data_IF_206640764706
#
_entry.id   IF_206640764706
#
_cell.length_a   1.000
_cell.length_b   1.000
_cell.length_c   1.000
_cell.angle_alpha   90.00
_cell.angle_beta   90.00
_cell.angle_gamma   90.00
#
_symmetry.space_group_name_H-M   'P 1'
#
loop_
_entity.id
_entity.type
_entity.pdbx_description
1 polymer ?
#
# COMPACT_ATOMS: atom_id res chain seq x y z
N UNK A 1 21.55 41.85 12.72
CA UNK A 1 20.68 42.31 12.21
C UNK A 1 19.66 42.22 11.48
N UNK A 2 18.58 41.79 12.09
CA UNK A 2 17.13 41.00 11.26
C UNK A 2 16.96 42.01 10.84
N UNK A 3 16.88 42.18 9.14
CA UNK A 3 16.19 43.20 8.36
C UNK A 3 14.71 43.11 8.27
N UNK A 4 13.71 44.12 9.65
CA UNK A 4 12.33 44.05 9.95
C UNK A 4 12.04 44.81 7.96
N UNK A 5 11.23 43.64 7.07
CA UNK A 5 10.42 43.33 5.98
C UNK A 5 9.51 44.54 6.32
N UNK A 6 9.24 45.36 6.23
CA UNK A 6 8.37 46.64 6.28
C UNK A 6 7.24 45.87 5.02
N UNK A 7 6.02 45.22 4.83
CA UNK A 7 5.05 44.79 4.11
C UNK A 7 4.37 46.71 3.45
N UNK A 8 5.05 46.95 2.50
CA UNK A 8 4.66 47.81 1.85
C UNK A 8 3.38 48.14 1.70
N UNK A 9 1.97 48.14 2.21
CA UNK A 9 0.99 48.20 1.44
C UNK A 9 1.00 49.04 0.52
N UNK A 10 0.98 48.60 -0.99
CA UNK A 10 0.08 49.59 -1.65
C UNK A 10 -0.79 50.73 -1.64
N UNK A 11 -0.42 51.98 -1.25
CA UNK A 11 -1.29 53.24 -1.77
C UNK A 11 -2.99 52.43 -2.49
N UNK A 12 -4.14 52.39 -1.29
CA UNK A 12 -5.12 51.93 -1.73
C UNK A 12 -5.85 50.43 -1.41
N UNK A 13 -5.09 49.55 -1.05
CA UNK A 13 -5.40 48.25 -0.66
C UNK A 13 -5.83 49.18 1.03
N UNK A 14 -6.93 48.67 0.88
CA UNK A 14 -7.71 48.58 2.49
C UNK A 14 -7.51 47.12 3.27
N UNK A 15 -6.95 47.06 3.92
CA UNK A 15 -6.90 45.35 4.93
C UNK A 15 -8.42 45.55 5.03
N UNK A 16 -9.01 44.44 4.95
CA UNK A 16 -10.50 43.69 5.88
C UNK A 16 -10.88 43.91 7.40
N UNK A 17 -9.12 43.83 7.60
CA UNK A 17 -9.28 43.87 9.15
C UNK A 17 -9.05 44.83 10.32
N UNK A 18 -8.39 46.73 8.59
CA UNK A 18 -8.32 47.99 8.85
C UNK A 18 -9.71 48.25 9.04
N UNK A 19 -10.41 47.87 8.21
CA UNK A 19 -12.24 48.42 8.41
C UNK A 19 -13.00 47.97 9.09
N UNK A 20 -12.84 47.04 10.12
CA UNK A 20 -13.25 47.47 11.66
C UNK A 20 -12.90 48.78 12.72
N UNK A 21 -11.64 49.32 12.23
CA UNK A 21 -11.41 50.19 13.72
C UNK A 21 -11.59 51.32 13.16
N UNK A 22 -12.61 51.57 11.85
CA UNK A 22 -13.01 52.92 11.93
C UNK A 22 -14.98 53.68 11.77
N UNK A 23 -15.47 52.31 12.46
CA UNK A 23 -16.79 52.58 13.24
C UNK A 23 -16.39 52.15 14.80
N UNK A 24 -16.41 53.80 15.47
CA UNK A 24 -16.49 54.08 16.95
C UNK A 24 -16.78 53.09 17.71
N UNK A 25 -16.06 53.17 19.02
CA UNK A 25 -15.92 53.36 20.44
C UNK A 25 -16.70 51.84 20.92
N UNK A 26 -16.87 51.07 20.31
CA UNK A 26 -17.06 49.68 21.66
C UNK A 26 -15.61 48.68 21.80
N UNK A 27 -15.83 48.89 23.29
CA UNK A 27 -14.97 47.60 24.09
C UNK A 27 -14.51 46.68 23.78
N UNK A 28 -13.11 46.51 23.31
CA UNK A 28 -12.48 45.50 22.79
C UNK A 28 -12.88 44.11 23.97
N UNK A 29 -14.09 43.36 23.69
CA UNK A 29 -14.06 42.40 24.41
C UNK A 29 -13.22 41.50 23.79
N UNK A 30 -13.07 40.20 25.06
CA UNK A 30 -11.68 39.83 24.68
C UNK A 30 -12.22 39.18 23.58
N UNK A 31 -11.39 38.07 22.14
CA UNK A 31 -11.67 37.36 21.46
C UNK A 31 -12.11 36.49 21.72
N UNK A 32 -13.55 36.08 21.79
CA UNK A 32 -14.41 35.22 22.60
C UNK A 32 -13.35 33.70 21.84
N UNK A 33 -12.61 33.05 22.47
CA UNK A 33 -12.14 31.76 22.30
C UNK A 33 -13.46 30.40 21.82
N UNK A 34 -13.70 30.28 20.56
CA UNK A 34 -14.33 29.85 20.17
C UNK A 34 -13.98 28.59 20.99
N UNK A 35 -15.29 28.02 21.67
CA UNK A 35 -14.79 26.62 22.68
C UNK A 35 -14.90 25.63 21.62
N UNK A 36 -14.08 25.27 20.79
CA UNK A 36 -14.40 24.26 19.86
C UNK A 36 -14.85 22.38 20.54
N UNK A 37 -15.90 21.76 20.19
CA UNK A 37 -16.25 20.87 20.92
C UNK A 37 -15.15 19.74 20.94
N UNK A 38 -14.89 19.32 21.85
CA UNK A 38 -14.24 18.07 22.67
C UNK A 38 -14.77 16.53 21.56
N UNK A 39 -14.27 16.88 20.35
CA UNK A 39 -14.62 15.52 19.02
C UNK A 39 -13.45 14.59 19.23
N UNK A 40 -13.55 13.06 19.50
CA UNK A 40 -12.73 12.42 19.25
C UNK A 40 -12.45 12.71 17.91
N UNK A 41 -10.79 12.52 18.00
CA UNK A 41 -10.19 12.36 16.18
C UNK A 41 -10.03 11.13 15.43
N UNK A 42 -10.32 11.35 14.03
CA UNK A 42 -10.61 9.95 13.35
C UNK A 42 -9.75 9.28 13.68
N UNK A 43 -10.07 7.79 13.38
CA UNK A 43 -9.51 6.81 13.14
C UNK A 43 -8.54 6.72 12.15
N UNK A 44 -6.85 5.86 12.31
CA UNK A 44 -5.98 6.31 11.63
C UNK A 44 -6.51 5.60 9.93
N UNK A 45 -7.48 4.75 10.02
CA UNK A 45 -8.37 4.43 8.75
C UNK A 45 -9.38 5.12 8.15
N UNK A 46 -10.01 5.86 8.95
CA UNK A 46 -10.97 7.16 8.40
C UNK A 46 -10.10 8.17 7.83
N UNK A 47 -8.80 8.79 8.66
CA UNK A 47 -8.62 9.88 8.08
C UNK A 47 -7.26 9.54 6.76
N UNK A 48 -6.99 7.79 6.29
CA UNK A 48 -6.63 7.69 5.03
C UNK A 48 -7.17 7.28 4.15
N UNK A 49 -8.67 7.18 4.42
CA UNK A 49 -9.51 6.89 3.33
C UNK A 49 -9.98 8.46 3.25
N UNK A 50 -10.13 9.60 4.14
CA UNK A 50 -10.47 10.59 3.24
C UNK A 50 -9.24 11.46 2.53
N UNK A 51 -8.46 11.03 3.15
CA UNK A 51 -7.37 11.30 2.50
C UNK A 51 -7.42 11.25 0.75
N UNK A 52 -7.64 9.75 0.53
CA UNK A 52 -7.72 9.33 -0.56
C UNK A 52 -8.94 9.72 -1.35
N UNK A 53 -10.11 9.90 -0.46
CA UNK A 53 -11.53 10.34 -1.57
C UNK A 53 -11.00 12.41 -1.74
N UNK A 54 -10.41 12.62 -0.97
CA UNK A 54 -9.99 14.46 -0.94
C UNK A 54 -8.71 14.74 -2.29
N UNK A 55 -7.86 14.28 -1.89
CA UNK A 55 -6.74 13.93 -2.60
C UNK A 55 -6.16 13.44 -3.76
N UNK A 56 -6.86 12.10 -3.52
CA UNK A 56 -6.89 10.76 -4.64
C UNK A 56 -5.27 9.90 -4.40
N UNK A 57 -4.75 10.46 -2.66
CA UNK A 57 -3.59 9.71 -2.30
C UNK A 57 -3.54 9.67 -1.11
N UNK A 58 -2.97 8.76 -0.51
CA UNK A 58 -2.72 8.58 0.83
C UNK A 58 -1.48 9.42 1.55
N UNK A 59 -1.83 10.27 2.62
CA UNK A 59 -0.87 10.82 2.90
C UNK A 59 -0.15 10.50 4.20
N UNK A 60 -1.13 10.04 5.09
CA UNK A 60 -0.56 9.58 6.83
C UNK A 60 -0.17 8.17 6.54
N UNK A 61 -0.02 7.49 5.80
CA UNK A 61 0.40 6.26 5.28
C UNK A 61 -0.30 5.35 4.46
N UNK A 62 -0.10 4.15 4.06
CA UNK A 62 -0.72 3.19 3.26
C UNK A 62 -1.90 2.27 4.10
N UNK A 63 -2.89 1.82 3.78
CA UNK A 63 -3.71 1.08 4.37
C UNK A 63 -2.84 -0.38 4.90
N UNK A 64 -1.82 -0.83 3.70
CA UNK A 64 -1.79 -2.28 3.84
C UNK A 64 -0.57 -2.48 4.91
N UNK A 65 0.02 -1.01 5.50
CA UNK A 65 1.05 -1.12 6.44
C UNK A 65 0.64 -1.87 7.55
N UNK A 66 -0.73 -1.68 8.10
CA UNK A 66 -1.23 -2.71 9.28
C UNK A 66 -1.09 -4.43 8.62
N UNK A 67 -0.93 -5.13 7.58
CA UNK A 67 -1.04 -6.21 7.05
C UNK A 67 0.44 -6.69 6.73
N UNK A 68 1.60 -6.07 7.29
CA UNK A 68 2.44 -6.45 6.49
C UNK A 68 3.01 -7.75 6.62
N UNK A 69 2.80 -8.07 8.04
CA UNK A 69 3.29 -9.52 8.51
C UNK A 69 2.43 -10.77 7.74
N UNK A 70 1.13 -10.56 7.66
CA UNK A 70 -0.01 -11.39 6.43
C UNK A 70 0.42 -11.45 5.46
N UNK A 71 0.74 -10.39 4.69
CA UNK A 71 1.74 -10.23 3.65
C UNK A 71 2.78 -11.24 3.77
N UNK A 72 3.58 -11.19 4.27
CA UNK A 72 5.13 -11.90 4.74
C UNK A 72 4.90 -13.52 4.87
N UNK A 73 3.51 -13.52 5.29
CA UNK A 73 3.39 -15.36 5.53
C UNK A 73 2.75 -15.66 4.61
N UNK A 74 1.81 -14.68 3.46
CA UNK A 74 1.27 -15.24 2.40
C UNK A 74 2.13 -15.56 1.24
N UNK A 75 3.74 -15.08 1.42
CA UNK A 75 4.65 -15.28 0.53
C UNK A 75 3.88 -14.58 -0.56
N UNK A 76 3.51 -12.84 -0.44
CA UNK A 76 2.55 -12.24 -1.55
C UNK A 76 3.58 -11.61 -2.45
N UNK A 77 3.80 -11.69 -3.60
CA UNK A 77 4.78 -10.55 -4.53
C UNK A 77 4.00 -9.12 -4.69
N UNK A 78 5.00 -8.29 -3.91
CA UNK A 78 4.48 -6.80 -4.26
C UNK A 78 4.50 -6.38 -5.90
N UNK A 79 3.41 -5.42 -5.77
CA UNK A 79 2.80 -5.37 -7.38
C UNK A 79 3.74 -4.82 -7.79
N UNK A 80 4.88 -3.50 -7.42
CA UNK A 80 5.65 -2.89 -8.32
C UNK A 80 7.23 -3.26 -8.54
N UNK A 81 7.59 -4.56 -7.87
CA UNK A 81 7.98 -5.31 -8.23
C UNK A 81 7.75 -6.45 -9.23
N UNK A 82 7.27 -6.96 -9.46
CA UNK A 82 5.82 -7.72 -10.45
C UNK A 82 6.26 -6.98 -12.07
N UNK A 83 5.64 -5.75 -11.47
CA UNK A 83 5.61 -4.83 -12.67
C UNK A 83 6.91 -4.35 -14.09
N UNK A 84 7.74 -4.08 -12.66
CA UNK A 84 9.07 -3.90 -12.70
C UNK A 84 10.04 -4.99 -14.03
N UNK A 85 9.58 -6.01 -13.10
CA UNK A 85 10.28 -7.52 -13.93
C UNK A 85 9.57 -7.90 -14.97
N UNK A 86 8.12 -7.56 -14.92
CA UNK A 86 7.74 -8.10 -16.52
C UNK A 86 7.82 -6.70 -17.27
N UNK A 87 8.16 -5.75 -16.94
CA UNK A 87 8.61 -4.76 -18.07
C UNK A 87 9.38 -4.57 -19.06
N UNK A 88 9.78 -3.77 -20.24
CA UNK A 88 10.83 -4.00 -21.11
C UNK A 88 12.21 -4.13 -20.49
N UNK A 89 12.57 -3.65 -19.39
CA UNK A 89 14.17 -3.81 -18.51
C UNK A 89 13.95 -5.13 -17.43
N UNK A 90 12.86 -5.80 -17.52
CA UNK A 90 12.58 -6.82 -16.77
C UNK A 90 13.44 -8.42 -16.83
N UNK A 91 13.94 -8.77 -15.90
CA UNK A 91 15.01 -9.73 -15.99
C UNK A 91 14.05 -11.47 -16.33
N UNK A 92 12.82 -11.29 -16.49
CA UNK A 92 12.32 -12.45 -17.30
C UNK A 92 11.65 -13.45 -16.10
N UNK A 93 11.84 -13.21 -14.64
CA UNK A 93 11.38 -13.92 -13.29
C UNK A 93 10.12 -14.54 -13.51
N UNK A 94 9.46 -13.82 -13.87
CA UNK A 94 7.88 -13.56 -14.07
C UNK A 94 7.57 -14.39 -15.01
N UNK A 95 6.75 -15.84 -15.58
CA UNK A 95 6.94 -15.76 -17.03
C UNK A 95 4.83 -15.83 -17.07
N UNK A 96 4.53 -15.58 -18.04
CA UNK A 96 2.99 -16.06 -18.53
C UNK A 96 2.14 -17.02 -17.76
N UNK A 97 1.44 -17.20 -17.49
CA UNK A 97 0.41 -18.48 -16.77
C UNK A 97 0.83 -18.73 -15.47
N UNK A 98 2.07 -18.04 -15.07
CA UNK A 98 2.53 -18.29 -13.51
C UNK A 98 1.30 -17.75 -12.22
N UNK A 99 1.29 -19.01 -11.52
CA UNK A 99 0.71 -18.95 -10.38
C UNK A 99 1.04 -18.22 -9.27
N UNK A 100 0.70 -17.04 -8.89
CA UNK A 100 1.17 -15.96 -7.36
C UNK A 100 0.21 -15.49 -7.03
N UNK A 101 0.94 -14.79 -5.74
CA UNK A 101 -0.58 -14.01 -4.75
C UNK A 101 0.21 -12.91 -4.56
N UNK A 102 -0.77 -11.71 -4.81
CA UNK A 102 -0.25 -10.58 -4.67
C UNK A 102 -1.61 -10.33 -3.61
N UNK A 103 -1.04 -8.74 -2.73
CA UNK A 103 -2.19 -8.49 -1.75
C UNK A 103 -2.21 -7.04 -1.84
N UNK A 104 -2.99 -5.97 -1.76
CA UNK A 104 -3.90 -4.83 -1.98
C UNK A 104 -5.06 -4.43 -1.53
N UNK A 105 -5.22 -2.86 -1.70
CA UNK A 105 -6.36 -2.32 -1.49
C UNK A 105 -7.16 -2.68 -3.00
N UNK A 106 -8.52 -3.05 -2.97
CA UNK A 106 -9.36 -2.82 -4.20
C UNK A 106 -9.64 -1.24 -4.11
N UNK A 107 -8.96 -0.57 -5.47
CA UNK A 107 -9.21 0.81 -5.62
C UNK A 107 -10.27 1.39 -6.52
N UNK A 108 -10.67 -0.24 -7.66
CA UNK A 108 -11.84 0.53 -8.34
C UNK A 108 -12.26 -1.19 -8.61
N UNK A 109 -13.63 -1.74 -8.90
CA UNK A 109 -14.60 -2.53 -9.66
C UNK A 109 -15.15 -2.30 -10.54
N UNK A 110 -15.10 -2.75 -11.81
CA UNK A 110 -15.94 -2.60 -12.56
C UNK A 110 -16.76 -3.73 -13.77
N UNK A 111 -17.49 -4.38 -13.44
CA UNK A 111 -17.94 -5.45 -13.75
C UNK A 111 -18.80 -5.35 -15.39
N UNK A 112 -18.24 -6.06 -16.18
CA UNK A 112 -19.00 -6.01 -17.42
C UNK A 112 -19.74 -7.71 -17.99
N UNK A 113 -20.81 -7.46 -18.70
CA UNK A 113 -20.92 -9.00 -19.54
C UNK A 113 -20.29 -9.02 -20.75
N UNK A 114 -19.90 -10.34 -20.89
CA UNK A 114 -19.34 -10.74 -21.52
C UNK A 114 -20.42 -11.11 -23.02
N UNK A 115 -20.01 -11.47 -24.45
CA UNK A 115 -20.49 -11.79 -25.60
C UNK A 115 -21.77 -13.08 -25.01
N UNK A 116 -21.43 -13.61 -24.47
CA UNK A 116 -21.93 -15.27 -24.16
C UNK A 116 -22.70 -14.98 -23.03
N UNK A 117 -22.89 -13.62 -22.47
CA UNK A 117 -24.15 -13.36 -21.16
C UNK A 117 -23.78 -13.81 -19.88
N UNK A 118 -22.04 -14.03 -19.88
CA UNK A 118 -21.47 -14.49 -18.56
C UNK A 118 -20.82 -12.99 -18.09
N UNK A 119 -21.33 -12.82 -16.67
CA UNK A 119 -20.67 -11.24 -16.24
C UNK A 119 -19.17 -11.91 -15.61
N UNK A 120 -18.23 -10.81 -15.89
CA UNK A 120 -16.54 -10.76 -15.49
C UNK A 120 -16.57 -9.39 -14.96
N UNK A 121 -15.15 -9.25 -13.40
CA UNK A 121 -15.14 -7.96 -13.23
C UNK A 121 -13.77 -7.72 -13.96
N UNK A 122 -13.46 -6.33 -14.12
CA UNK A 122 -12.26 -5.66 -13.95
C UNK A 122 -12.06 -5.03 -12.64
N UNK A 123 -10.94 -5.46 -11.91
CA UNK A 123 -10.88 -5.28 -10.53
C UNK A 123 -9.40 -4.37 -10.38
N UNK A 124 -8.84 -3.28 -10.36
CA UNK A 124 -8.13 -2.34 -9.83
C UNK A 124 -7.53 -2.60 -8.55
N UNK A 125 -6.08 -3.34 -8.00
CA UNK A 125 -5.44 -3.42 -6.66
C UNK A 125 -4.77 -2.83 -6.79
N UNK A 126 -4.28 -2.32 -5.69
CA UNK A 126 -2.84 -1.11 -5.56
C UNK A 126 -2.19 -1.61 -4.20
N UNK A 127 -1.11 -1.44 -4.07
CA UNK A 127 -0.25 -1.67 -2.95
C UNK A 127 0.51 -0.09 -2.60
N UNK A 128 1.54 -0.35 -1.82
CA UNK A 128 2.30 0.95 -1.71
C UNK A 128 3.08 1.16 -2.93
N UNK A 129 3.62 0.15 -3.66
CA UNK A 129 4.44 0.22 -5.12
C UNK A 129 4.02 0.24 -5.95
N UNK A 130 2.36 -0.01 -6.51
CA UNK A 130 1.91 0.14 -7.54
C UNK A 130 0.16 -0.29 -7.68
N UNK A 131 -0.12 -0.41 -9.36
CA UNK A 131 -1.20 -0.88 -9.16
C UNK A 131 -1.49 -1.76 -10.04
N UNK A 132 -2.46 -3.04 -9.83
CA UNK A 132 -2.33 -4.00 -11.36
C UNK A 132 -3.85 -3.91 -11.32
N UNK A 133 -4.66 -4.35 -12.72
CA UNK A 133 -5.80 -4.63 -13.09
C UNK A 133 -5.83 -6.81 -12.72
N UNK A 134 -6.71 -6.84 -11.92
CA UNK A 134 -7.42 -8.20 -12.09
C UNK A 134 -8.24 -8.38 -13.01
N UNK A 135 -8.23 -9.81 -13.53
CA UNK A 135 -9.55 -10.29 -15.02
C UNK A 135 -10.32 -11.41 -13.40
N UNK A 136 -11.74 -11.10 -13.61
CA UNK A 136 -12.48 -11.72 -12.22
C UNK A 136 -13.64 -12.57 -13.30
N UNK A 137 -13.82 -13.53 -13.52
CA UNK A 137 -14.72 -14.42 -14.54
C UNK A 137 -15.70 -14.79 -13.02
N UNK A 138 -16.90 -14.97 -14.13
CA UNK A 138 -18.25 -15.24 -13.49
C UNK A 138 -17.74 -16.46 -11.89
N UNK A 139 -17.19 -17.29 -12.14
CA UNK A 139 -17.05 -18.54 -11.26
C UNK A 139 -15.88 -17.42 -10.13
N UNK A 140 -15.00 -17.29 -10.17
CA UNK A 140 -14.66 -15.97 -9.14
C UNK A 140 -15.47 -15.08 -8.29
N UNK A 141 -16.09 -14.04 -9.30
CA UNK A 141 -17.10 -13.36 -8.34
C UNK A 141 -18.22 -13.93 -7.96
N UNK A 142 -18.81 -15.21 -8.13
CA UNK A 142 -19.41 -16.06 -7.31
C UNK A 142 -19.06 -15.96 -6.00
N UNK A 143 -18.03 -16.91 -6.36
CA UNK A 143 -16.91 -17.56 -5.07
C UNK A 143 -16.70 -15.93 -3.71
N UNK A 144 -15.98 -14.83 -4.85
CA UNK A 144 -15.01 -13.66 -4.14
C UNK A 144 -15.81 -12.67 -4.06
N UNK A 145 -16.78 -12.19 -5.38
CA UNK A 145 -17.10 -10.65 -5.74
C UNK A 145 -17.45 -9.91 -4.23
N UNK A 146 -18.05 -10.89 -3.20
CA UNK A 146 -18.20 -10.20 -1.52
C UNK A 146 -16.81 -9.22 -1.36
N UNK A 147 -15.90 -9.44 -1.61
CA UNK A 147 -14.51 -9.24 -1.37
C UNK A 147 -13.82 -7.84 -2.11
N UNK A 148 -14.33 -8.40 -3.57
CA UNK A 148 -13.90 -7.36 -4.17
C UNK A 148 -14.53 -6.04 -4.69
N UNK A 149 -14.41 -5.14 -3.48
CA UNK A 149 -15.20 -4.12 -3.09
C UNK A 149 -14.15 -2.94 -2.79
N UNK A 150 -14.30 -1.82 -3.56
CA UNK A 150 -13.40 -0.90 -3.46
C UNK A 150 -13.31 -0.21 -1.63
N UNK A 151 -11.92 -0.09 -1.70
CA UNK A 151 -11.66 -0.03 0.30
C UNK A 151 -11.38 -1.00 0.68
N UNK A 152 -11.79 -2.49 0.10
CA UNK A 152 -11.48 -3.24 0.79
C UNK A 152 -9.83 -3.98 0.45
N UNK A 153 -9.38 -3.97 1.92
CA UNK A 153 -8.00 -4.87 1.71
C UNK A 153 -8.57 -6.56 1.45
N UNK A 154 -7.54 -6.63 0.51
CA UNK A 154 -7.53 -8.30 -0.06
C UNK A 154 -6.26 -9.13 -0.60
N UNK A 155 -6.08 -10.28 -0.36
CA UNK A 155 -5.48 -11.51 -1.03
C UNK A 155 -5.99 -12.01 -1.94
N UNK A 156 -5.45 -12.10 -3.36
CA UNK A 156 -5.40 -12.54 -4.36
C UNK A 156 -4.90 -13.72 -4.94
N UNK A 157 -5.15 -14.68 -5.38
CA UNK A 157 -4.18 -15.78 -6.12
C UNK A 157 -4.90 -15.69 -7.29
N UNK A 158 -3.91 -15.80 -8.53
CA UNK A 158 -4.23 -15.76 -10.08
C UNK A 158 -3.33 -16.32 -10.50
N UNK A 159 -3.23 -16.04 -11.86
CA UNK A 159 -2.40 -16.43 -12.84
C UNK A 159 -1.56 -14.59 -13.39
N UNK A 160 -0.47 -14.61 -13.58
CA UNK A 160 -0.06 -13.87 -14.18
C UNK A 160 -0.38 -14.01 -16.03
N UNK A 161 -1.02 -12.67 -16.51
CA UNK A 161 -1.14 -13.10 -17.59
C UNK A 161 -0.26 -11.82 -18.62
N UNK A 162 0.68 -12.63 -19.35
CA UNK A 162 1.58 -10.86 -19.92
C UNK A 162 0.94 -11.27 -22.10
N UNK A 163 0.60 -10.26 -21.84
CA UNK A 163 0.68 -10.03 -23.74
C UNK A 163 1.12 -8.81 -24.01
N UNK A 164 1.72 -9.14 -25.52
CA UNK A 164 2.93 -8.16 -25.63
C UNK A 164 1.49 -6.72 -25.93
N UNK A 165 0.72 -6.60 -26.40
CA UNK A 165 -0.05 -5.03 -26.24
C UNK A 165 -0.48 -4.32 -25.37
N UNK A 166 -0.54 -4.95 -23.98
CA UNK A 166 -1.44 -5.04 -23.07
C UNK A 166 -0.39 -5.06 -21.78
N UNK A 167 -0.42 -4.30 -20.58
CA UNK A 167 0.06 -3.77 -19.00
C UNK A 167 -0.65 -5.79 -18.53
N UNK A 168 0.36 -6.07 -17.72
CA UNK A 168 0.90 -7.16 -17.05
C UNK A 168 -1.04 -7.34 -16.27
N UNK A 169 -1.56 -8.26 -16.13
CA UNK A 169 -3.00 -8.73 -15.35
C UNK A 169 -3.02 -9.36 -14.73
N UNK A 170 -3.70 -9.92 -13.86
CA UNK A 170 -3.70 -11.34 -13.07
C UNK A 170 -5.44 -11.97 -13.33
N UNK A 171 -5.14 -13.12 -13.93
CA UNK A 171 -6.54 -13.96 -13.83
C UNK A 171 -6.52 -14.67 -12.44
N UNK A 172 -8.24 -13.29 -11.94
CA UNK A 172 -8.05 -14.07 -10.72
C UNK A 172 -8.71 -15.66 -10.13
N UNK A 173 -8.10 -15.99 -9.47
CA UNK A 173 -8.52 -17.57 -9.40
C UNK A 173 -9.67 -17.67 -8.36
N UNK A 174 -8.76 -16.89 -7.27
CA UNK A 174 -9.66 -16.68 -6.02
C UNK A 174 -9.17 -15.30 -5.10
N UNK A 175 -10.04 -14.75 -4.11
CA UNK A 175 -9.25 -13.28 -3.52
C UNK A 175 -10.45 -13.45 -2.03
N UNK A 176 -9.81 -12.96 -0.78
CA UNK A 176 -10.53 -13.10 0.37
C UNK A 176 -9.82 -11.65 0.84
N UNK A 177 -10.63 -11.31 2.08
CA UNK A 177 -10.62 -10.49 2.99
C UNK A 177 -8.93 -11.04 3.61
N UNK A 178 -8.15 -9.81 3.34
CA UNK A 178 -6.60 -9.69 4.25
C UNK A 178 -6.46 -9.95 5.64
N UNK A 179 -7.58 -9.20 6.33
CA UNK A 179 -7.84 -9.74 7.88
C UNK A 179 -8.10 -11.16 8.32
N UNK A 180 -9.22 -12.14 6.72
CA UNK A 180 -9.24 -13.45 7.21
C UNK A 180 -8.16 -14.35 6.29
N UNK A 181 -7.34 -14.03 6.01
CA UNK A 181 -6.57 -14.83 5.00
C UNK A 181 -5.67 -15.10 5.86
N UNK A 182 -5.86 -16.64 6.30
CA UNK A 182 -5.30 -17.67 6.85
C UNK A 182 -4.09 -18.08 5.74
N UNK A 183 -2.82 -18.49 6.22
CA UNK A 183 -1.79 -18.86 4.78
C UNK A 183 -2.60 -19.91 5.14
N UNK A 184 -2.51 -20.42 3.55
CA UNK A 184 -3.49 -21.70 3.15
C UNK A 184 -1.83 -22.98 3.84
N UNK A 185 -2.50 -23.41 4.54
CA UNK A 185 -1.31 -24.85 4.42
C UNK A 185 -1.58 -25.86 3.68
N UNK A 186 -2.43 -25.67 2.72
CA UNK A 186 -2.56 -26.90 1.40
C UNK A 186 -1.87 -26.71 0.08
N UNK A 187 -1.05 -24.96 -0.11
CA UNK A 187 -0.54 -24.86 -1.15
C UNK A 187 0.99 -24.90 -0.85
N UNK A 188 1.69 -26.14 -1.34
CA UNK A 188 3.06 -26.52 -1.21
C UNK A 188 3.69 -26.53 0.17
N UNK A 189 4.26 -27.83 0.64
CA UNK A 189 4.75 -27.88 2.12
C UNK A 189 5.75 -26.45 1.14
N UNK A 190 5.75 -25.44 2.26
CA UNK A 190 6.67 -24.58 2.81
C UNK A 190 7.26 -25.55 3.75
N UNK A 191 8.22 -26.00 3.25
CA UNK A 191 9.88 -26.49 3.73
C UNK A 191 9.98 -25.27 4.48
N UNK A 192 9.81 -24.89 6.04
CA UNK A 192 10.55 -24.12 6.71
C UNK A 192 11.60 -23.67 5.57
N UNK A 193 11.62 -22.53 5.08
CA UNK A 193 12.19 -22.00 4.45
C UNK A 193 14.04 -21.46 5.45
N UNK A 194 14.49 -22.02 5.82
CA UNK A 194 15.35 -22.20 6.27
C UNK A 194 15.92 -20.93 5.51
N UNK A 195 16.19 -19.47 6.14
CA UNK A 195 16.64 -18.44 5.80
C UNK A 195 18.18 -18.93 5.80
N UNK A 196 19.00 -18.89 4.64
CA UNK A 196 20.40 -19.52 4.91
C UNK A 196 20.83 -18.46 4.60
N UNK A 197 21.41 -17.66 4.75
CA UNK A 197 22.32 -16.50 4.67
C UNK A 197 24.17 -16.88 4.38
N UNK A 198 24.67 -16.92 3.10
CA UNK A 198 25.23 -17.82 2.59
C UNK A 198 26.55 -15.97 2.90
N UNK A 199 27.08 -16.23 3.60
CA UNK A 199 28.85 -15.52 3.83
C UNK A 199 29.86 -15.68 3.04
N UNK A 200 30.22 -15.05 2.04
CA UNK A 200 31.80 -15.80 1.10
C UNK A 200 32.92 -14.88 1.90
N UNK A 201 33.78 -15.40 2.41
CA UNK A 201 35.19 -14.73 2.75
C UNK A 201 36.80 -15.12 1.93
N UNK A 202 37.40 -14.93 2.00
CA UNK A 202 38.40 -14.63 1.02
C UNK A 202 39.56 -15.60 1.43
N UNK A 203 39.23 -15.88 3.00
CA UNK A 203 40.14 -17.09 3.69
C UNK A 203 39.53 -17.73 4.82
N UNK A 204 39.58 -19.03 5.31
CA UNK A 204 39.24 -19.22 6.70
C UNK A 204 39.72 -18.94 7.88
N UNK A 205 41.02 -18.05 7.16
CA UNK A 205 41.96 -16.96 8.15
C UNK A 205 41.34 -15.29 8.08
N UNK A 206 40.62 -15.16 7.60
CA UNK A 206 40.16 -13.75 7.39
C UNK A 206 40.05 -13.13 8.81
N UNK A 207 40.57 -11.68 9.12
CA UNK A 207 40.21 -11.15 10.60
C UNK A 207 38.74 -10.65 10.28
N UNK A 208 37.43 -10.84 9.03
CA UNK A 208 36.07 -10.57 9.10
C UNK A 208 35.24 -11.74 9.62
N UNK A 209 36.37 -12.79 9.14
CA UNK A 209 35.29 -14.11 9.48
C UNK A 209 35.69 -14.59 11.16
N UNK A 210 36.69 -13.99 11.76
CA UNK A 210 36.86 -14.10 13.13
C UNK A 210 35.84 -12.73 13.97
N UNK A 211 35.96 -11.90 13.46
CA UNK A 211 35.19 -10.51 13.82
C UNK A 211 33.26 -11.68 13.60
N UNK A 212 33.06 -11.98 12.75
CA UNK A 212 31.48 -12.80 12.61
C UNK A 212 31.42 -13.54 13.19
N UNK A 213 32.38 -14.87 13.72
CA UNK A 213 32.69 -15.73 14.85
C UNK A 213 32.18 -15.06 16.17
N UNK A 214 32.80 -14.07 16.55
CA UNK A 214 32.20 -13.02 18.09
C UNK A 214 31.11 -12.92 17.90
N UNK A 215 30.99 -12.52 16.55
CA UNK A 215 29.27 -11.31 16.90
C UNK A 215 28.22 -12.32 17.13
N UNK A 216 28.55 -13.67 16.59
CA UNK A 216 27.28 -15.01 16.66
C UNK A 216 27.79 -15.30 18.28
N UNK A 217 28.46 -15.35 18.55
CA UNK A 217 29.24 -15.85 19.94
C UNK A 217 28.16 -14.88 21.42
N UNK A 218 28.59 -13.65 20.78
CA UNK A 218 27.59 -12.36 21.64
C UNK A 218 26.07 -12.64 21.59
N UNK A 219 25.46 -12.48 20.31
CA UNK A 219 24.10 -13.02 20.13
C UNK A 219 23.49 -14.21 19.03
N UNK A 220 23.85 -14.98 20.52
CA UNK A 220 23.20 -16.51 20.01
C UNK A 220 21.43 -15.99 19.29
N UNK A 221 21.55 -16.11 18.57
CA UNK A 221 20.37 -16.43 17.53
C UNK A 221 19.75 -18.00 17.90
N UNK A 222 17.96 -17.85 18.14
CA UNK A 222 17.35 -19.73 18.32
C UNK A 222 17.26 -20.22 16.77
N UNK A 223 18.72 -19.78 15.74
CA UNK A 223 18.90 -20.38 14.44
C UNK A 223 20.32 -21.36 14.58
N UNK A 224 20.19 -22.30 13.93
CA UNK A 224 21.23 -22.75 13.95
C UNK A 224 22.15 -22.53 12.83
N UNK A 225 23.65 -22.39 13.70
CA UNK A 225 24.60 -21.88 12.30
C UNK A 225 25.54 -23.02 11.82
#
# INVERSE_FOLDING_TARGET
AVADSRRQNLEGQMDFFSMGALGGGEEKKPPQRDILPDIPEFTPQERMRMEKETTGLYLSGHPMDAYRDQILRLGAVSIGYLLKETGQEGSGKFQDGQRLTVCGVVSSSKTKTTKNNTLMAYVTVEDDTGSIELLCFSRTLEQSGAYLKEGLAVAVRGKLSLREDKPPQILCDSAVLLESALPDVAAAPAGERKQTLYLKFPSLTSPELLHMRLVFTMFPGKDVV
#
